data_IF_515236991767
#
_entry.id   IF_515236991767
#
_cell.length_a   1.000
_cell.length_b   1.000
_cell.length_c   1.000
_cell.angle_alpha   90.00
_cell.angle_beta   90.00
_cell.angle_gamma   90.00
#
_symmetry.space_group_name_H-M   'P 1'
#
loop_
_entity.id
_entity.type
_entity.pdbx_description
1 polymer ?
#
# COMPACT_ATOMS: atom_id res chain seq x y z
N UNK A 1 -0.47 -19.37 -2.68
CA UNK A 1 0.61 -19.25 -1.26
C UNK A 1 -0.62 -17.98 -0.14
N UNK A 2 -0.62 -18.43 0.83
CA UNK A 2 -1.57 -17.65 1.98
C UNK A 2 -0.95 -16.02 2.19
N UNK A 3 -2.02 -15.25 1.44
CA UNK A 3 -1.58 -13.75 1.58
C UNK A 3 -1.62 -13.49 2.79
N UNK A 4 -0.73 -13.36 3.62
CA UNK A 4 -0.20 -12.90 5.41
C UNK A 4 -0.32 -11.61 4.29
N UNK A 5 -1.24 -10.66 5.28
CA UNK A 5 -1.35 -9.15 6.09
C UNK A 5 -0.51 -8.80 6.90
N UNK A 6 0.28 -7.76 7.14
CA UNK A 6 1.13 -7.03 7.82
C UNK A 6 0.01 -6.81 9.50
N UNK A 7 1.08 -7.50 10.33
CA UNK A 7 0.16 -7.66 11.98
C UNK A 7 1.61 -6.41 12.40
N UNK A 8 0.92 -6.14 13.98
CA UNK A 8 1.61 -5.77 14.76
C UNK A 8 3.16 -6.04 15.15
N UNK A 9 3.78 -5.16 15.07
CA UNK A 9 5.50 -5.19 14.93
C UNK A 9 5.73 -5.03 13.94
N UNK A 10 5.47 -5.36 13.07
CA UNK A 10 5.90 -5.38 11.61
C UNK A 10 6.43 -4.50 11.20
N UNK A 11 7.51 -4.29 10.21
CA UNK A 11 7.80 -3.12 9.04
C UNK A 11 6.86 -2.69 7.95
N UNK A 12 6.32 -1.79 7.88
CA UNK A 12 5.41 -1.65 6.65
C UNK A 12 6.27 -0.81 5.74
N UNK A 13 6.42 -0.74 4.97
CA UNK A 13 6.96 0.02 3.73
C UNK A 13 5.78 0.13 2.13
N UNK A 14 5.41 1.33 2.21
CA UNK A 14 4.30 1.99 1.10
C UNK A 14 5.58 2.69 -0.09
N UNK A 15 5.44 2.23 -1.22
CA UNK A 15 5.79 2.30 -2.70
C UNK A 15 4.98 2.93 -3.44
N UNK A 16 4.76 4.27 -3.74
CA UNK A 16 4.42 5.15 -4.79
C UNK A 16 5.38 4.77 -5.73
N UNK A 17 4.87 4.82 -6.74
CA UNK A 17 5.21 5.08 -8.30
C UNK A 17 4.85 6.20 -9.33
N UNK A 18 5.41 5.55 -10.78
CA UNK A 18 4.30 6.48 -12.18
C UNK A 18 3.78 5.47 -12.69
N UNK A 19 3.65 4.11 -12.29
CA UNK A 19 3.22 2.59 -12.43
C UNK A 19 2.67 2.32 -11.54
N UNK A 20 2.01 2.08 -10.22
CA UNK A 20 0.91 1.76 -9.01
C UNK A 20 1.73 2.02 -7.59
N UNK A 21 0.97 1.38 -7.16
CA UNK A 21 1.74 1.30 -5.37
C UNK A 21 1.80 -0.05 -5.06
N UNK A 22 3.09 -0.04 -4.15
CA UNK A 22 3.56 -1.18 -3.58
C UNK A 22 3.91 -1.37 -2.33
N UNK A 23 3.19 -2.28 -1.61
CA UNK A 23 3.35 -2.70 0.04
C UNK A 23 4.08 -3.72 0.18
N UNK A 24 4.99 -3.40 0.62
CA UNK A 24 6.01 -4.62 0.99
C UNK A 24 5.46 -4.62 3.03
N UNK A 25 6.08 -5.60 3.29
CA UNK A 25 5.92 -5.59 4.99
C UNK A 25 6.75 -6.79 4.95
N UNK A 26 7.75 -7.06 6.46
CA UNK A 26 8.60 -7.76 7.14
C UNK A 26 8.05 -8.28 8.22
N UNK A 27 8.41 -9.27 8.85
CA UNK A 27 8.88 -9.58 10.17
C UNK A 27 9.48 -8.48 11.14
N UNK A 28 9.78 -8.37 12.61
CA UNK A 28 10.15 -7.29 13.25
C UNK A 28 11.81 -7.53 13.05
N UNK A 29 12.56 -9.08 12.46
CA UNK A 29 13.72 -8.62 12.29
C UNK A 29 14.38 -8.25 11.15
N UNK A 30 13.12 -7.78 10.21
CA UNK A 30 13.45 -7.40 8.97
C UNK A 30 14.02 -7.89 7.97
N UNK A 31 14.15 -9.54 8.08
CA UNK A 31 14.57 -10.61 7.34
C UNK A 31 13.71 -11.34 6.06
N UNK A 32 12.42 -11.25 6.35
CA UNK A 32 11.41 -12.05 5.63
C UNK A 32 10.33 -11.00 5.04
N UNK A 33 10.53 -10.71 3.98
CA UNK A 33 10.04 -9.84 2.82
C UNK A 33 9.01 -10.27 2.34
N UNK A 34 7.25 -9.74 2.31
CA UNK A 34 6.12 -9.76 1.38
C UNK A 34 6.35 -8.74 0.72
N UNK A 35 5.37 -9.20 0.07
CA UNK A 35 4.30 -7.89 -1.25
C UNK A 35 2.85 -7.59 -1.48
N UNK A 36 2.54 -6.49 -1.99
CA UNK A 36 1.27 -6.69 -2.50
C UNK A 36 1.75 -5.53 -3.95
N UNK A 37 0.57 -5.18 -4.60
CA UNK A 37 0.54 -4.38 -5.60
C UNK A 37 -1.05 -4.10 -6.01
N UNK A 38 -0.97 -2.72 -6.47
CA UNK A 38 -2.53 -2.07 -6.55
C UNK A 38 -2.36 -0.58 -7.27
N UNK A 39 -3.64 -1.12 -7.98
CA UNK A 39 -3.46 0.45 -9.15
C UNK A 39 -2.26 0.43 -10.19
N UNK A 40 -2.72 -0.59 -10.89
CA UNK A 40 -1.75 -1.18 -12.23
C UNK A 40 -1.95 -0.11 -13.40
N UNK A 41 -0.59 0.91 -13.30
CA UNK A 41 -0.63 1.91 -14.71
C UNK A 41 -0.86 3.05 -14.17
N UNK A 42 -1.17 3.45 -12.82
CA UNK A 42 -1.84 5.25 -12.09
C UNK A 42 -0.46 5.54 -11.82
N UNK A 43 -0.40 6.57 -11.28
CA UNK A 43 0.71 7.68 -10.17
C UNK A 43 0.72 7.46 -9.52
N UNK A 44 1.18 7.04 -8.13
CA UNK A 44 1.06 7.35 -7.04
C UNK A 44 2.36 8.01 -6.30
N UNK A 45 1.31 9.35 -5.64
CA UNK A 45 2.74 10.54 -5.96
C UNK A 45 3.04 10.17 -3.69
N UNK A 46 1.73 10.04 -3.14
CA UNK A 46 1.53 9.26 -1.69
C UNK A 46 1.56 8.69 -1.42
N UNK A 47 1.71 7.69 -0.50
CA UNK A 47 0.42 6.98 0.54
C UNK A 47 0.89 7.47 1.94
N UNK A 48 -0.18 6.93 2.62
CA UNK A 48 -0.22 7.09 4.54
C UNK A 48 -1.09 5.80 5.11
N UNK A 49 -0.57 5.30 6.18
CA UNK A 49 -1.00 4.31 7.02
C UNK A 49 -1.82 5.27 8.34
N UNK A 50 -2.98 5.13 8.67
CA UNK A 50 -3.98 5.74 9.44
C UNK A 50 -3.71 4.56 10.77
N UNK A 51 -2.77 4.74 11.88
CA UNK A 51 -2.70 3.48 13.31
C UNK A 51 -4.08 3.67 14.13
N UNK A 52 -4.62 4.57 13.59
CA UNK A 52 -6.01 4.78 14.29
C UNK A 52 -7.20 3.38 14.01
N UNK A 53 -6.80 3.26 12.92
CA UNK A 53 -8.20 2.39 12.25
C UNK A 53 -7.77 1.22 10.52
N UNK A 54 -6.14 1.48 10.66
CA UNK A 54 -5.41 0.59 9.86
C UNK A 54 -5.73 0.79 8.64
N UNK A 55 -6.22 1.94 8.49
CA UNK A 55 -6.15 2.68 6.72
C UNK A 55 -5.87 2.69 6.38
N UNK A 56 -5.39 3.10 5.04
CA UNK A 56 -4.26 3.35 4.06
C UNK A 56 -5.26 4.23 2.75
N UNK A 57 -4.07 5.46 3.08
CA UNK A 57 -5.04 6.29 2.23
C UNK A 57 -3.78 6.38 0.86
N UNK A 58 -4.08 6.85 -0.52
CA UNK A 58 -3.47 6.73 -1.85
C UNK A 58 -3.49 8.29 -2.49
N UNK A 59 -2.79 9.00 -2.39
CA UNK A 59 -2.70 10.41 -3.70
C UNK A 59 -2.76 9.55 -4.92
N UNK A 60 -3.48 10.09 -5.68
CA UNK A 60 -3.61 8.29 -7.14
C UNK A 60 -3.79 9.72 -8.11
N UNK A 61 -3.19 9.83 -9.13
CA UNK A 61 -3.71 10.04 -10.64
C UNK A 61 -3.59 9.08 -11.94
N UNK A 62 -4.18 8.50 -12.51
CA UNK A 62 -4.97 7.92 -13.69
C UNK A 62 -4.90 9.17 -14.77
N UNK A 63 -4.99 8.64 -16.31
CA UNK A 63 -5.40 9.31 -17.18
C UNK A 63 -7.01 9.12 -17.45
N UNK A 64 -7.69 8.40 -16.91
CA UNK A 64 -8.86 8.14 -17.06
C UNK A 64 -9.80 9.24 -15.80
N UNK A 65 -9.65 9.10 -14.95
CA UNK A 65 -10.44 9.87 -13.23
C UNK A 65 -9.07 10.88 -12.91
N UNK A 66 -8.22 10.80 -13.71
CA UNK A 66 -7.83 12.43 -12.82
C UNK A 66 -7.09 11.99 -11.44
N UNK A 67 -6.42 13.07 -10.17
CA UNK A 67 -6.43 13.13 -9.05
C UNK A 67 -7.22 12.51 -8.15
N UNK A 68 -7.09 11.68 -7.33
CA UNK A 68 -8.08 10.81 -6.90
C UNK A 68 -6.97 10.69 -5.44
N UNK A 69 -8.17 10.43 -4.50
CA UNK A 69 -7.35 10.19 -2.98
C UNK A 69 -7.92 8.32 -2.85
N UNK A 70 -7.16 7.47 -2.64
CA UNK A 70 -7.81 6.32 -2.25
C UNK A 70 -7.77 5.79 -1.50
N UNK A 71 -8.69 5.28 -0.60
CA UNK A 71 -9.26 4.54 0.55
C UNK A 71 -9.12 3.29 0.54
N UNK A 72 -7.98 2.66 1.57
CA UNK A 72 -8.29 1.36 1.54
C UNK A 72 -7.96 0.87 2.88
N UNK A 73 -9.33 -0.49 3.67
CA UNK A 73 -9.07 -0.54 5.09
C UNK A 73 -8.45 -2.18 5.17
N UNK A 74 -8.03 -2.97 3.97
CA UNK A 74 -7.31 -4.08 4.50
C UNK A 74 -5.84 -4.34 3.55
N UNK A 75 -5.22 -3.18 3.96
CA UNK A 75 -3.75 -3.29 3.22
C UNK A 75 -3.74 -3.45 1.90
N UNK A 76 -4.63 -2.60 1.17
CA UNK A 76 -4.48 -2.11 -0.40
C UNK A 76 -5.06 -3.66 -1.44
N UNK A 77 -6.01 -4.31 -0.57
CA UNK A 77 -6.55 -5.44 -1.41
C UNK A 77 -8.03 -5.21 -2.00
N UNK A 78 -8.35 -3.81 -1.19
CA UNK A 78 -9.78 -3.04 -1.76
C UNK A 78 -9.77 -1.95 -1.63
#
# INVERSE_FOLDING_TARGET
MAKRSPEAGDVLLMVGTRKGSFLYWSDPDRKDWHRSMAHDGWMIHHMMHDPRDNSIYAATNSDVFGAVVQRSSDFGAS
#
